data_IF_057428118191
#
_entry.id   IF_057428118191
#
_cell.length_a   1.000
_cell.length_b   1.000
_cell.length_c   1.000
_cell.angle_alpha   90.00
_cell.angle_beta   90.00
_cell.angle_gamma   90.00
#
_symmetry.space_group_name_H-M   'P 1'
#
loop_
_entity.id
_entity.type
_entity.pdbx_description
1 polymer ?
#
# COMPACT_ATOMS: atom_id res chain seq x y z
N UNK A 1 8.93 -17.96 -18.66
CA UNK A 1 8.24 -17.09 -17.83
C UNK A 1 6.71 -16.84 -17.55
N UNK A 2 5.85 -16.74 -17.35
CA UNK A 2 4.44 -16.44 -17.41
C UNK A 2 3.94 -15.09 -17.51
N UNK A 3 4.59 -14.28 -16.90
CA UNK A 3 4.29 -12.61 -16.59
C UNK A 3 5.30 -11.96 -16.73
N UNK A 4 5.91 -10.83 -17.88
CA UNK A 4 6.85 -9.77 -17.48
C UNK A 4 6.38 -9.01 -16.94
N UNK A 5 6.99 -8.46 -15.79
CA UNK A 5 6.76 -7.15 -14.66
C UNK A 5 7.83 -6.07 -14.41
N UNK A 6 7.57 -4.92 -14.86
CA UNK A 6 8.00 -3.49 -14.82
C UNK A 6 7.52 -3.05 -13.45
N UNK A 7 8.68 -2.55 -13.26
CA UNK A 7 8.22 -1.68 -11.48
C UNK A 7 9.41 -0.10 -11.84
N UNK A 8 8.62 1.18 -12.01
CA UNK A 8 9.13 2.19 -11.97
C UNK A 8 8.79 2.97 -10.70
N UNK A 9 9.87 3.12 -10.10
CA UNK A 9 10.39 3.74 -8.35
C UNK A 9 10.58 5.39 -9.19
N UNK A 10 9.54 6.79 -8.56
CA UNK A 10 10.08 7.83 -8.07
C UNK A 10 10.28 8.52 -6.75
N UNK A 11 11.18 9.31 -6.26
CA UNK A 11 11.36 9.16 -5.27
C UNK A 11 11.67 11.55 -5.05
N UNK A 12 10.75 11.54 -4.64
CA UNK A 12 10.81 12.70 -4.23
C UNK A 12 11.06 13.23 -2.46
N UNK A 13 11.22 14.63 -1.92
CA UNK A 13 10.94 14.95 -0.56
C UNK A 13 9.96 16.39 -0.66
N UNK A 14 8.83 16.22 0.33
CA UNK A 14 7.96 17.33 0.12
C UNK A 14 7.38 16.76 1.77
N UNK A 15 7.06 17.95 2.10
CA UNK A 15 6.88 18.40 3.15
C UNK A 15 7.43 17.85 4.75
N UNK A 16 8.33 18.00 4.56
CA UNK A 16 9.54 16.85 5.89
C UNK A 16 9.15 15.50 5.61
N UNK A 17 8.57 14.70 4.49
CA UNK A 17 8.44 13.61 3.96
C UNK A 17 9.15 13.12 3.05
N UNK A 18 9.44 11.69 2.72
CA UNK A 18 10.09 11.22 1.75
C UNK A 18 8.34 10.44 0.69
N UNK A 19 8.41 10.80 -0.62
CA UNK A 19 7.58 10.40 -1.14
C UNK A 19 8.42 8.91 -2.19
N UNK A 20 7.37 8.35 -2.29
CA UNK A 20 8.06 6.84 -3.19
C UNK A 20 6.75 6.57 -4.03
N UNK A 21 6.80 6.83 -5.59
CA UNK A 21 5.50 6.80 -6.15
C UNK A 21 6.08 5.11 -6.99
N UNK A 22 5.15 3.84 -7.04
CA UNK A 22 5.49 3.15 -7.81
C UNK A 22 4.11 2.88 -8.86
N UNK A 23 4.45 2.78 -9.81
CA UNK A 23 3.98 2.27 -11.13
C UNK A 23 4.18 0.58 -11.11
N UNK A 24 3.98 0.03 -10.87
CA UNK A 24 3.72 -1.90 -11.27
C UNK A 24 3.03 -1.91 -12.38
N UNK A 25 3.48 -2.71 -13.28
CA UNK A 25 3.05 -3.34 -14.95
C UNK A 25 3.57 -4.99 -14.97
N UNK A 26 2.56 -5.20 -15.07
CA UNK A 26 2.49 -6.83 -15.50
C UNK A 26 1.45 -6.84 -16.82
N UNK A 27 2.61 -7.68 -17.37
CA UNK A 27 2.13 -8.30 -18.89
C UNK A 27 1.96 -9.64 -19.02
N UNK A 28 1.03 -10.42 -19.53
CA UNK A 28 0.96 -11.45 -19.83
C UNK A 28 1.45 -12.18 -20.77
N UNK A 29 2.66 -13.05 -20.36
CA UNK A 29 3.64 -13.78 -21.67
C UNK A 29 2.51 -15.05 -22.05
N UNK A 30 1.63 -15.10 -21.49
CA UNK A 30 0.75 -16.66 -21.11
C UNK A 30 -0.66 -15.87 -20.54
N UNK A 31 -1.79 -17.00 -21.24
CA UNK A 31 -2.81 -16.46 -20.23
C UNK A 31 -2.21 -17.11 -18.65
N UNK A 32 -3.12 -16.01 -17.67
CA UNK A 32 -2.75 -15.92 -16.15
C UNK A 32 -3.72 -16.09 -15.39
N UNK A 33 -3.74 -17.00 -14.66
CA UNK A 33 -4.44 -17.09 -13.35
C UNK A 33 -4.47 -16.68 -12.34
N UNK A 34 -4.79 -15.90 -11.27
CA UNK A 34 -4.64 -15.61 -10.04
C UNK A 34 -5.68 -15.99 -9.35
N UNK A 35 -5.60 -17.04 -8.43
CA UNK A 35 -7.11 -17.33 -7.62
C UNK A 35 -6.85 -16.66 -6.74
N UNK A 36 -7.85 -16.75 -5.47
CA UNK A 36 -8.58 -15.75 -4.47
C UNK A 36 -7.38 -15.85 -2.88
N UNK A 37 -7.12 -15.07 -2.81
CA UNK A 37 -6.02 -15.22 -1.74
C UNK A 37 -6.12 -14.68 -0.62
N UNK A 38 -5.73 -14.59 0.73
CA UNK A 38 -5.52 -13.25 1.60
C UNK A 38 -4.71 -12.10 1.44
N UNK A 39 -3.25 -12.41 0.63
CA UNK A 39 -2.52 -11.74 0.08
C UNK A 39 -2.05 -11.72 -1.18
N UNK A 40 -1.65 -10.38 -1.96
CA UNK A 40 -0.89 -10.45 -3.04
C UNK A 40 -1.04 -9.19 -3.66
N UNK A 41 0.16 -8.84 -4.42
CA UNK A 41 0.67 -7.46 -4.78
C UNK A 41 1.63 -6.66 -4.16
N UNK A 42 1.06 -5.75 -3.96
CA UNK A 42 2.69 -4.43 -2.73
C UNK A 42 2.11 -5.56 -1.42
N UNK A 43 3.28 -5.28 -0.79
CA UNK A 43 3.09 -6.09 0.43
C UNK A 43 4.36 -5.50 1.45
N UNK A 44 3.82 -4.46 2.44
CA UNK A 44 5.32 -4.20 3.31
C UNK A 44 5.79 -4.44 4.71
N UNK A 45 6.13 -4.64 5.57
CA UNK A 45 6.41 -4.96 6.69
C UNK A 45 7.44 -4.13 7.51
N UNK A 46 7.23 -3.43 8.64
CA UNK A 46 8.21 -2.72 9.37
C UNK A 46 9.36 -3.94 9.90
N UNK A 47 10.52 -3.32 10.42
CA UNK A 47 11.30 -4.61 11.00
C UNK A 47 10.74 -4.65 12.92
N UNK A 48 9.58 -5.43 12.48
CA UNK A 48 9.16 -5.62 13.77
C UNK A 48 9.43 -6.85 14.28
N UNK A 49 9.75 -7.03 15.36
CA UNK A 49 9.81 -8.23 16.68
C UNK A 49 9.07 -8.04 17.99
N UNK A 50 8.95 -9.11 18.52
CA UNK A 50 8.04 -9.23 19.82
C UNK A 50 8.39 -8.18 20.46
N UNK A 51 7.51 -7.47 21.41
CA UNK A 51 7.42 -6.72 22.39
C UNK A 51 7.78 -4.83 21.51
N UNK A 52 7.85 -4.78 20.49
CA UNK A 52 7.46 -3.50 19.91
C UNK A 52 6.38 -3.12 19.73
N UNK A 53 6.39 -1.89 20.11
CA UNK A 53 5.45 -0.82 19.93
C UNK A 53 5.02 -0.47 18.40
N UNK A 54 3.66 -0.38 18.02
CA UNK A 54 3.35 -0.22 16.52
C UNK A 54 1.84 0.02 16.49
N UNK A 55 1.49 0.83 15.34
CA UNK A 55 0.19 1.24 15.21
C UNK A 55 -0.06 0.68 13.89
N UNK A 56 -1.60 0.44 13.24
CA UNK A 56 -2.01 0.42 12.05
C UNK A 56 -3.28 1.23 12.12
N UNK A 57 -3.89 2.27 10.97
CA UNK A 57 -4.48 3.15 10.95
C UNK A 57 -5.18 3.16 9.19
N UNK A 58 -6.13 2.56 8.88
CA UNK A 58 -6.87 3.68 7.57
C UNK A 58 -7.69 3.93 7.60
N UNK A 59 -7.46 5.08 6.15
CA UNK A 59 -8.51 6.41 5.96
C UNK A 59 -9.77 6.33 6.95
N UNK A 60 -10.12 5.66 7.08
CA UNK A 60 -11.76 5.29 7.38
C UNK A 60 -12.03 5.13 9.38
N UNK A 61 -10.81 5.07 9.78
CA UNK A 61 -10.67 5.17 11.16
C UNK A 61 -10.70 3.94 11.79
N UNK A 62 -10.73 2.87 11.21
CA UNK A 62 -10.73 1.38 11.72
C UNK A 62 -8.99 0.87 12.20
N UNK A 63 -8.44 0.35 13.61
CA UNK A 63 -7.10 0.08 13.79
C UNK A 63 -6.70 -1.12 13.82
N UNK A 64 -5.42 -1.56 13.82
CA UNK A 64 -5.11 -2.52 14.01
C UNK A 64 -5.63 -3.99 12.78
N UNK A 65 -5.05 -4.91 12.91
CA UNK A 65 -5.70 -6.11 12.00
C UNK A 65 -7.21 -6.81 12.45
N UNK A 66 -7.60 -6.92 13.71
CA UNK A 66 -9.10 -7.21 13.95
C UNK A 66 -10.08 -6.06 13.58
N UNK A 67 -9.87 -4.83 13.09
CA UNK A 67 -10.82 -4.01 12.52
C UNK A 67 -10.50 -3.41 10.95
N UNK A 68 -9.45 -3.86 10.53
CA UNK A 68 -9.37 -3.45 9.48
C UNK A 68 -8.76 -4.14 8.09
N UNK A 69 -8.33 -5.52 8.38
CA UNK A 69 -8.15 -6.62 8.07
C UNK A 69 -9.50 -7.05 6.40
N UNK A 70 -9.32 -6.85 5.52
CA UNK A 70 -10.21 -7.25 4.45
C UNK A 70 -10.53 -6.02 3.84
N UNK A 71 -10.95 -5.30 5.22
CA UNK A 71 -11.27 -3.78 4.63
C UNK A 71 -11.27 -2.83 3.82
N UNK A 72 -11.89 -2.04 2.95
CA UNK A 72 -11.43 -0.86 1.79
C UNK A 72 -11.07 0.23 2.63
N UNK A 73 -10.03 0.85 1.72
CA UNK A 73 -9.64 2.48 2.42
C UNK A 73 -8.49 2.90 1.29
N UNK A 74 -8.49 4.41 1.14
CA UNK A 74 -7.65 5.24 0.08
C UNK A 74 -6.29 4.78 0.57
N UNK A 75 -6.24 4.96 1.82
CA UNK A 75 -4.52 4.22 2.57
C UNK A 75 -4.33 3.85 3.82
N UNK A 76 -3.84 3.31 4.12
CA UNK A 76 -3.57 2.48 5.41
C UNK A 76 -2.10 3.17 6.02
N UNK A 77 -1.68 3.52 7.12
CA UNK A 77 -0.81 3.97 7.93
C UNK A 77 -0.06 2.67 8.74
N UNK A 78 0.98 2.60 8.44
CA UNK A 78 1.85 1.51 9.91
C UNK A 78 2.52 2.44 10.39
N UNK A 79 2.66 2.57 12.03
CA UNK A 79 3.60 3.13 12.92
C UNK A 79 4.33 2.23 13.54
N UNK A 80 5.57 2.97 14.38
CA UNK A 80 6.28 1.93 14.79
C UNK A 80 7.48 3.12 15.49
N UNK A 81 7.98 2.24 16.49
CA UNK A 81 8.80 3.33 17.51
C UNK A 81 10.05 2.99 17.00
N UNK A 82 10.89 4.39 16.85
CA UNK A 82 12.37 4.05 16.44
C UNK A 82 13.66 3.83 17.60
N UNK A 83 14.07 2.55 17.29
CA UNK A 83 14.90 1.95 18.55
C UNK A 83 15.68 3.16 18.95
N UNK A 84 16.25 3.05 20.28
CA UNK A 84 17.03 4.22 20.49
C UNK A 84 17.04 5.71 20.64
N UNK A 85 15.52 6.46 19.92
CA UNK A 85 15.38 7.38 20.14
C UNK A 85 13.86 7.89 20.39
N UNK A 86 13.26 8.59 20.98
CA UNK A 86 11.62 8.72 21.46
C UNK A 86 10.83 9.72 20.23
N UNK A 87 10.85 8.39 19.49
CA UNK A 87 10.05 9.27 18.08
C UNK A 87 9.33 7.90 17.49
N UNK A 88 8.83 8.19 16.08
CA UNK A 88 8.01 7.11 15.73
C UNK A 88 8.22 7.22 14.00
N UNK A 89 8.51 6.12 13.70
CA UNK A 89 8.81 6.47 12.12
C UNK A 89 6.87 5.67 11.49
N UNK A 90 6.79 6.48 10.57
CA UNK A 90 5.78 5.49 9.80
C UNK A 90 5.85 5.34 8.54
N UNK A 91 5.26 4.64 8.05
CA UNK A 91 4.88 4.29 5.97
C UNK A 91 3.11 4.38 5.73
N UNK A 92 2.80 5.57 5.43
CA UNK A 92 1.60 5.39 4.62
C UNK A 92 1.59 4.63 3.18
N UNK A 93 0.75 4.11 2.87
CA UNK A 93 0.45 3.57 1.69
C UNK A 93 -0.86 3.83 1.18
N UNK A 94 -0.49 4.21 0.06
CA UNK A 94 -1.59 5.04 -0.34
C UNK A 94 -1.98 4.30 -1.91
N UNK A 95 -3.34 4.21 -1.89
CA UNK A 95 -4.34 3.62 -3.14
C UNK A 95 -4.47 5.01 -4.66
N UNK A 96 -4.60 3.83 -5.48
CA UNK A 96 -4.78 4.88 -6.86
C UNK A 96 -6.42 4.73 -7.12
N UNK A 97 -6.86 5.65 -7.72
CA UNK A 97 -8.39 5.64 -7.84
C UNK A 97 -8.27 4.32 -9.42
N UNK A 98 -6.87 4.62 -10.45
CA UNK A 98 -7.20 4.32 -11.46
C UNK A 98 -6.64 2.61 -11.26
N UNK A 99 -6.39 1.89 -10.33
CA UNK A 99 -6.00 0.51 -9.62
C UNK A 99 -7.83 0.15 -9.78
N UNK A 100 -7.51 -0.66 -10.55
CA UNK A 100 -8.46 -1.86 -11.01
C UNK A 100 -9.56 -2.52 -9.61
N UNK A 101 -8.91 -2.67 -8.66
CA UNK A 101 -9.90 -2.55 -7.36
C UNK A 101 -10.13 -1.83 -6.52
N UNK A 102 -9.82 0.09 -6.98
CA UNK A 102 -9.61 0.74 -6.19
C UNK A 102 -11.45 1.15 -5.34
N UNK A 103 -11.45 1.40 -4.36
CA UNK A 103 -10.58 1.23 -3.40
C UNK A 103 -10.40 -0.29 -2.65
N UNK A 104 -9.34 -0.59 -2.65
CA UNK A 104 -8.43 -1.99 -2.29
C UNK A 104 -8.77 -2.08 -1.47
N UNK A 105 -9.21 -3.39 -1.19
CA UNK A 105 -9.48 -4.22 0.16
C UNK A 105 -7.66 -4.61 0.80
N UNK A 106 -7.51 -4.60 2.41
CA UNK A 106 -5.80 -4.46 2.59
C UNK A 106 -6.05 -5.68 3.13
N UNK A 107 -4.64 -6.07 2.96
CA UNK A 107 -4.09 -7.04 3.98
C UNK A 107 -3.62 -6.21 5.33
N UNK A 108 -3.49 -6.51 6.61
CA UNK A 108 -2.72 -6.03 7.65
C UNK A 108 -2.64 -7.28 8.25
N UNK A 109 -1.29 -7.62 9.02
CA UNK A 109 -1.28 -8.59 9.90
C UNK A 109 -0.75 -7.98 11.19
N UNK A 110 -0.30 -8.79 11.96
CA UNK A 110 -0.21 -8.32 13.44
C UNK A 110 1.11 -8.32 13.62
N UNK A 111 1.95 -7.82 12.59
CA UNK A 111 3.00 -7.95 12.79
C UNK A 111 3.49 -6.57 11.85
N UNK A 112 2.79 -5.67 12.48
CA UNK A 112 2.54 -4.61 11.67
C UNK A 112 3.32 -5.00 9.66
N UNK A 113 2.33 -5.69 9.26
CA UNK A 113 2.49 -5.81 7.88
C UNK A 113 1.24 -5.72 7.07
N UNK A 114 1.28 -4.54 6.16
CA UNK A 114 0.33 -4.65 5.55
C UNK A 114 0.99 -3.96 3.79
N UNK A 115 -0.19 -4.37 3.12
CA UNK A 115 -0.58 -4.15 1.55
C UNK A 115 -2.02 -3.71 1.06
N UNK A 116 -2.10 -3.25 -0.09
CA UNK A 116 -3.15 -3.65 -1.17
C UNK A 116 -3.26 -5.00 -1.52
N UNK A 117 -4.87 -5.46 -1.46
CA UNK A 117 -4.56 -7.20 -2.00
C UNK A 117 -5.94 -7.30 -2.48
N UNK A 118 -5.85 -6.99 -4.00
CA UNK A 118 -6.76 -7.34 -5.10
C UNK A 118 -7.84 -8.85 -5.27
N UNK A 119 -6.80 -9.82 -4.64
CA UNK A 119 -7.11 -11.12 -4.54
C UNK A 119 -7.96 -11.33 -3.39
N UNK A 120 -8.22 -10.47 -2.26
CA UNK A 120 -9.23 -10.76 -1.45
C UNK A 120 -10.29 -10.81 -1.95
N UNK A 121 -10.81 -9.73 -2.83
CA UNK A 121 -12.01 -9.82 -3.80
C UNK A 121 -12.68 -11.18 -4.05
N UNK A 122 -11.94 -12.11 -5.17
CA UNK A 122 -11.56 -13.25 -5.76
C UNK A 122 -10.54 -13.45 -6.98
N UNK A 123 -10.81 -14.48 -7.80
CA UNK A 123 -9.81 -15.22 -8.72
C UNK A 123 -10.07 -13.73 -9.86
N UNK A 124 -8.54 -13.58 -10.48
CA UNK A 124 -8.97 -12.73 -11.46
C UNK A 124 -8.03 -13.48 -12.70
N UNK A 125 -7.85 -12.54 -14.01
CA UNK A 125 -7.07 -13.05 -15.06
C UNK A 125 -7.12 -12.21 -15.83
N UNK A 126 -5.49 -12.43 -16.46
CA UNK A 126 -4.55 -11.60 -17.32
C UNK A 126 -4.47 -12.33 -18.87
N UNK A 127 -4.72 -12.01 -19.93
CA UNK A 127 -4.74 -12.82 -20.91
C UNK A 127 -3.26 -12.84 -21.95
N UNK A 128 -3.15 -13.31 -22.40
CA UNK A 128 -1.70 -13.53 -23.36
C UNK A 128 -1.59 -11.93 -23.68
N UNK A 129 -0.20 -11.03 -23.74
CA UNK A 129 -0.52 -9.80 -24.58
C UNK A 129 -1.24 -8.85 -23.96
N UNK A 130 -2.09 -9.25 -22.96
CA UNK A 130 -3.07 -8.09 -21.85
C UNK A 130 -2.14 -7.36 -20.73
N UNK A 131 -2.27 -6.54 -20.69
CA UNK A 131 -1.54 -5.17 -19.68
C UNK A 131 -2.34 -4.89 -18.25
N UNK A 132 -2.21 -5.12 -17.07
CA UNK A 132 -2.72 -4.69 -15.90
C UNK A 132 -1.33 -3.70 -14.96
N UNK A 133 -2.01 -2.78 -14.67
CA UNK A 133 -1.13 -1.41 -13.98
C UNK A 133 -1.65 -1.26 -12.63
N UNK A 134 -0.88 -0.86 -11.57
CA UNK A 134 -1.22 -0.86 -10.19
C UNK A 134 -0.29 0.61 -9.45
N UNK A 135 -0.91 1.30 -9.30
CA UNK A 135 0.02 2.26 -8.73
C UNK A 135 -0.10 3.18 -7.57
N UNK A 136 0.43 2.98 -6.51
CA UNK A 136 0.88 3.30 -5.05
C UNK A 136 1.63 4.44 -4.96
N UNK A 137 1.43 5.02 -3.96
CA UNK A 137 2.69 6.13 -3.25
C UNK A 137 2.48 5.91 -2.00
N UNK A 138 4.09 5.44 -1.29
CA UNK A 138 4.55 5.04 -0.19
C UNK A 138 4.62 6.89 0.61
N UNK A 139 3.99 7.35 1.87
CA UNK A 139 4.46 8.33 2.51
C UNK A 139 5.51 8.19 3.62
N UNK A 140 6.69 8.23 3.97
CA UNK A 140 7.94 7.94 4.58
C UNK A 140 7.76 9.08 5.80
N UNK A 141 7.93 9.37 6.51
CA UNK A 141 7.56 10.49 7.81
C UNK A 141 8.02 9.76 9.06
N UNK A 142 8.82 10.29 10.26
CA UNK A 142 8.36 10.84 11.72
C UNK A 142 7.60 11.63 12.38
N UNK A 143 7.53 11.30 14.14
CA UNK A 143 6.49 11.90 14.72
C UNK A 143 5.41 11.24 14.85
N UNK A 144 4.34 12.04 15.49
CA UNK A 144 3.14 11.27 15.55
C UNK A 144 2.79 11.40 14.61
N UNK A 145 1.03 10.68 14.67
CA UNK A 145 0.51 10.08 13.54
C UNK A 145 -0.18 11.38 13.08
N UNK A 146 -0.30 11.80 11.92
CA UNK A 146 -1.23 13.09 11.05
C UNK A 146 -1.74 12.35 10.16
N UNK A 147 -3.07 12.13 10.19
CA UNK A 147 -4.24 11.61 9.16
C UNK A 147 -4.50 12.87 8.58
N UNK A 148 -4.34 13.67 8.73
CA UNK A 148 -4.41 14.65 7.61
C UNK A 148 -3.15 15.51 7.01
N UNK A 149 -1.91 14.89 6.95
CA UNK A 149 -1.14 15.10 6.21
C UNK A 149 -1.27 14.12 5.37
N UNK A 150 -1.50 12.98 5.35
CA UNK A 150 -1.62 11.45 4.67
C UNK A 150 -3.00 12.17 3.87
N UNK A 151 -3.56 12.12 4.42
CA UNK A 151 -5.19 12.67 3.27
C UNK A 151 -4.90 13.73 2.28
N UNK A 152 -4.20 14.50 2.86
CA UNK A 152 -3.70 15.66 1.48
C UNK A 152 -2.67 15.00 0.72
N UNK A 153 -1.76 13.97 0.95
CA UNK A 153 -0.68 14.15 -0.07
C UNK A 153 -1.56 12.61 -0.90
N UNK A 154 -2.55 12.05 -0.57
CA UNK A 154 -3.59 11.48 -1.09
C UNK A 154 -4.08 12.06 -1.84
N UNK A 155 -4.57 13.08 -1.72
CA UNK A 155 -5.63 13.70 -2.73
C UNK A 155 -4.58 14.37 -3.64
N UNK A 156 -3.31 14.78 -3.47
CA UNK A 156 -2.26 15.67 -4.20
C UNK A 156 -2.03 14.29 -5.38
N UNK A 157 -1.55 13.25 -4.54
CA UNK A 157 -1.26 12.21 -5.84
C UNK A 157 -2.45 11.84 -6.82
N UNK A 158 -3.78 11.82 -6.48
CA UNK A 158 -4.98 11.68 -7.14
C UNK A 158 -4.76 13.05 -8.44
N UNK A 159 -4.63 13.93 -8.09
CA UNK A 159 -4.55 15.08 -8.76
C UNK A 159 -3.49 15.03 -9.96
N UNK A 160 -2.37 14.87 -9.41
CA UNK A 160 -1.05 14.64 -10.47
C UNK A 160 -0.82 13.72 -10.92
N UNK A 161 -1.55 12.79 -11.26
CA UNK A 161 -1.50 11.47 -12.10
C UNK A 161 -3.04 11.75 -13.51
N UNK A 162 -3.38 13.02 -13.31
CA UNK A 162 -4.60 13.60 -14.19
C UNK A 162 -3.49 14.64 -15.24
N UNK A 163 -2.80 14.98 -14.78
CA UNK A 163 -2.09 16.31 -15.75
C UNK A 163 -0.69 15.26 -16.89
#
# INVERSE_FOLDING_TARGET
>A
GILRETQRWTLKEEMGSFLLDLEWRGEGLTDVSVEKFFVGGLFLRMPWFKGISGTVINSVGEKGSSEAEGHRAVWVDIGMEISGIADWGHIAVLDHPDNVAFPTPWRIDSQLGVGPSRQILGDWKLGKGETTIERYRLVVYTGPLDQAKISRFWKDYVCESRN
#
